data_IF_833139456223
#
_entry.id   IF_833139456223
#
_cell.length_a   1.000
_cell.length_b   1.000
_cell.length_c   1.000
_cell.angle_alpha   90.00
_cell.angle_beta   90.00
_cell.angle_gamma   90.00
#
_symmetry.space_group_name_H-M   'P 1'
#
loop_
_entity.id
_entity.type
_entity.pdbx_description
1 polymer ?
#
# COMPACT_ATOMS: atom_id res chain seq x y z
N UNK A 1 6.01 11.45 4.96
CA UNK A 1 4.42 11.83 5.23
C UNK A 1 3.69 10.02 5.53
N UNK A 2 2.76 9.96 6.21
CA UNK A 2 2.21 8.88 6.71
C UNK A 2 0.46 9.01 5.80
N UNK A 3 0.31 8.30 4.95
CA UNK A 3 -0.90 7.88 4.39
C UNK A 3 -1.77 6.81 5.46
N UNK A 4 -2.68 7.06 6.15
CA UNK A 4 -3.24 5.96 6.81
C UNK A 4 -4.33 5.35 6.02
N UNK A 5 -4.73 4.25 5.68
CA UNK A 5 -5.87 3.45 4.64
C UNK A 5 -7.10 3.80 5.07
N UNK A 6 -7.29 3.25 6.42
CA UNK A 6 -8.50 3.93 6.87
C UNK A 6 -9.57 5.06 6.78
N UNK A 7 -8.46 6.08 6.54
CA UNK A 7 -9.32 7.24 5.70
C UNK A 7 -10.34 6.99 4.44
N UNK A 8 -10.06 6.18 4.16
CA UNK A 8 -10.51 5.54 2.86
C UNK A 8 -11.61 4.41 2.84
N UNK A 9 -12.05 3.81 4.15
CA UNK A 9 -12.60 2.97 4.36
C UNK A 9 -11.73 1.42 5.04
N UNK A 10 -12.43 1.06 6.04
CA UNK A 10 -11.97 -0.39 6.78
C UNK A 10 -12.08 -1.75 5.76
N UNK A 11 -12.79 -1.31 4.76
CA UNK A 11 -13.21 -2.56 3.84
C UNK A 11 -12.62 -1.88 1.80
N UNK A 12 -11.61 -2.77 1.74
CA UNK A 12 -10.72 -1.99 0.50
C UNK A 12 -11.01 -3.13 -0.33
N UNK A 13 -11.88 -3.20 -1.30
CA UNK A 13 -12.28 -4.29 -2.14
C UNK A 13 -11.95 -4.05 -3.79
N UNK A 14 -12.13 -2.49 -3.99
CA UNK A 14 -12.37 -2.69 -5.77
C UNK A 14 -11.29 -1.80 -6.29
N UNK A 15 -10.54 -2.31 -7.35
CA UNK A 15 -9.49 -1.55 -8.17
C UNK A 15 -9.62 -0.18 -8.79
N UNK A 16 -10.93 0.55 -8.84
CA UNK A 16 -11.44 1.61 -8.98
C UNK A 16 -11.91 2.61 -7.66
N UNK A 17 -11.68 1.96 -6.53
CA UNK A 17 -12.00 2.84 -5.41
C UNK A 17 -10.65 3.20 -4.86
N UNK A 18 -9.31 2.15 -5.17
CA UNK A 18 -7.89 2.51 -5.40
C UNK A 18 -7.22 3.51 -5.81
N UNK A 19 -8.20 3.58 -7.14
CA UNK A 19 -7.62 4.63 -7.82
C UNK A 19 -8.10 6.17 -6.99
N UNK A 20 -9.38 5.66 -6.77
CA UNK A 20 -10.41 6.97 -6.13
C UNK A 20 -9.39 7.49 -4.60
N UNK A 21 -8.63 6.93 -4.12
CA UNK A 21 -8.49 6.91 -2.96
C UNK A 21 -6.83 7.35 -3.45
N UNK A 22 -6.66 6.84 -4.39
CA UNK A 22 -5.31 7.58 -4.81
C UNK A 22 -5.34 8.87 -5.25
N UNK A 23 -6.27 9.34 -6.01
CA UNK A 23 -7.00 10.69 -6.31
C UNK A 23 -7.04 11.84 -5.67
N UNK A 24 -7.63 11.10 -4.14
CA UNK A 24 -7.82 11.81 -3.10
C UNK A 24 -6.85 12.36 -2.22
N UNK A 25 -5.80 11.72 -2.41
CA UNK A 25 -4.65 11.90 -1.46
C UNK A 25 -3.57 12.73 -1.93
N UNK A 26 -3.74 12.29 -3.23
CA UNK A 26 -2.48 13.10 -4.46
C UNK A 26 -2.15 14.53 -4.27
N UNK A 27 -3.23 15.46 -3.98
CA UNK A 27 -3.01 17.10 -4.04
C UNK A 27 -2.17 16.96 -2.43
N UNK A 28 -1.73 16.25 -1.38
CA UNK A 28 -1.44 16.18 -0.18
C UNK A 28 -0.02 16.16 -0.06
N UNK A 29 0.24 14.95 -1.07
CA UNK A 29 1.66 14.48 -1.40
C UNK A 29 2.59 15.59 -2.04
N UNK A 30 3.58 15.49 -1.25
CA UNK A 30 4.71 17.15 -1.34
C UNK A 30 5.79 15.81 -1.69
N UNK A 31 6.23 16.00 -3.01
CA UNK A 31 7.43 14.89 -3.87
C UNK A 31 8.75 15.67 -3.02
N UNK A 32 9.39 16.67 -2.34
CA UNK A 32 10.09 17.08 -1.86
C UNK A 32 10.31 16.65 -0.84
N UNK A 33 9.49 16.24 0.42
CA UNK A 33 9.57 15.39 1.54
C UNK A 33 9.97 13.85 1.57
N UNK A 34 10.45 13.71 2.58
CA UNK A 34 10.84 12.43 2.88
C UNK A 34 9.56 10.94 2.72
N UNK A 35 10.48 10.28 2.35
CA UNK A 35 9.54 8.41 2.12
C UNK A 35 8.07 8.77 2.37
N UNK A 36 7.25 7.97 1.63
CA UNK A 36 5.53 8.26 1.90
C UNK A 36 5.60 6.73 2.66
N UNK A 37 4.76 6.81 3.49
CA UNK A 37 4.90 5.32 4.37
C UNK A 37 3.17 5.02 4.39
N UNK A 38 3.06 3.92 4.27
CA UNK A 38 1.28 3.42 4.47
C UNK A 38 1.23 2.68 5.37
N UNK A 39 0.36 3.42 6.09
CA UNK A 39 -0.52 2.89 7.71
C UNK A 39 -1.24 2.31 7.01
N UNK A 40 -1.76 1.16 7.51
CA UNK A 40 -2.90 -0.64 7.85
C UNK A 40 -3.74 -0.56 8.94
N UNK A 41 -3.32 0.25 10.08
CA UNK A 41 -4.21 0.17 11.05
C UNK A 41 -5.51 0.52 10.98
N UNK A 42 -6.33 0.01 11.40
CA UNK A 42 -8.05 0.14 11.31
C UNK A 42 -8.41 -0.33 9.68
N UNK A 43 -7.42 -1.26 8.86
CA UNK A 43 -8.19 -1.46 8.03
C UNK A 43 -8.72 -3.23 8.14
N UNK A 44 -9.88 -3.36 7.96
CA UNK A 44 -10.24 -4.86 8.56
C UNK A 44 -10.30 -5.74 6.89
N UNK A 45 -10.35 -5.53 5.92
CA UNK A 45 -10.27 -5.90 4.21
C UNK A 45 -9.35 -5.00 3.64
N UNK A 46 -8.71 -5.87 2.98
CA UNK A 46 -7.91 -5.65 1.79
C UNK A 46 -7.71 -6.39 0.40
N UNK A 47 -8.09 -5.80 -0.80
CA UNK A 47 -7.97 -6.78 -1.58
C UNK A 47 -6.67 -6.71 -2.65
N UNK A 48 -6.34 -8.02 -3.18
CA UNK A 48 -4.91 -7.57 -4.46
C UNK A 48 -5.46 -6.77 -5.18
N UNK A 49 -6.40 -6.73 -5.83
CA UNK A 49 -6.48 -5.92 -6.70
C UNK A 49 -6.37 -4.32 -6.55
N UNK A 50 -7.49 -3.84 -5.03
CA UNK A 50 -7.44 -2.62 -4.51
C UNK A 50 -6.18 -1.55 -4.35
N UNK A 51 -5.35 -3.12 -3.36
CA UNK A 51 -3.78 -2.60 -3.11
C UNK A 51 -2.62 -2.21 -4.48
N UNK A 52 -2.76 -3.41 -5.55
CA UNK A 52 -2.25 -3.62 -6.47
C UNK A 52 -2.18 -1.96 -6.96
N UNK A 53 -3.08 -1.63 -7.57
CA UNK A 53 -3.76 -0.14 -8.15
C UNK A 53 -3.22 1.04 -7.29
N UNK A 54 -3.90 0.84 -6.33
CA UNK A 54 -3.31 2.18 -4.74
C UNK A 54 -2.01 2.07 -4.89
N UNK A 55 -1.04 1.39 -4.85
CA UNK A 55 0.11 0.97 -4.65
C UNK A 55 1.03 1.70 -5.78
N UNK A 56 0.78 1.10 -6.77
CA UNK A 56 1.16 1.52 -8.31
C UNK A 56 1.05 3.06 -8.84
N UNK A 57 0.34 3.24 -8.44
CA UNK A 57 0.26 5.25 -8.51
C UNK A 57 0.53 6.01 -7.62
N UNK A 58 0.81 5.14 -6.24
CA UNK A 58 1.80 6.18 -5.41
C UNK A 58 3.24 6.39 -5.77
N UNK A 59 3.57 5.02 -5.84
CA UNK A 59 4.80 4.33 -6.48
C UNK A 59 5.23 5.34 -7.58
N UNK A 60 4.24 5.23 -8.97
CA UNK A 60 4.91 6.43 -9.70
C UNK A 60 4.81 7.32 -9.49
N UNK A 61 4.10 8.02 -8.76
CA UNK A 61 3.93 9.34 -8.35
C UNK A 61 4.96 10.06 -7.36
N UNK A 62 5.39 9.10 -6.66
CA UNK A 62 6.70 9.16 -5.90
C UNK A 62 8.21 8.94 -6.04
N UNK A 63 8.64 8.37 -7.12
CA UNK A 63 9.27 7.93 -7.91
C UNK A 63 9.76 6.62 -6.84
N UNK A 64 9.06 5.53 -6.06
CA UNK A 64 9.60 4.81 -5.67
C UNK A 64 9.50 5.24 -4.28
N UNK A 65 9.59 6.26 -3.95
CA UNK A 65 9.84 7.04 -2.48
C UNK A 65 7.97 6.05 -1.23
N UNK A 66 8.30 4.67 -1.65
CA UNK A 66 7.30 4.47 -0.33
C UNK A 66 7.59 3.24 0.09
N UNK A 67 6.87 3.44 1.65
CA UNK A 67 7.73 2.39 2.66
C UNK A 67 6.12 1.86 3.17
N UNK A 68 5.94 0.40 3.68
CA UNK A 68 4.70 -0.09 4.18
C UNK A 68 5.20 0.00 5.81
N UNK A 69 4.45 0.48 6.69
CA UNK A 69 4.73 0.36 7.91
C UNK A 69 4.44 -1.10 8.50
N UNK A 70 4.72 -1.93 9.46
CA UNK A 70 4.54 -2.90 9.98
C UNK A 70 3.18 -3.01 10.29
N UNK A 71 2.13 -4.89 10.24
CA UNK A 71 1.11 -4.62 10.48
C UNK A 71 0.67 -6.01 10.52
N UNK A 72 -0.03 -6.50 11.53
CA UNK A 72 -0.25 -7.96 11.95
C UNK A 72 -1.72 -8.51 11.32
N UNK A 73 -2.18 -7.27 10.55
CA UNK A 73 -3.14 -7.72 9.36
C UNK A 73 -3.68 -8.69 8.77
N UNK A 74 -3.84 -9.73 9.02
CA UNK A 74 -3.71 -11.40 8.14
C UNK A 74 -4.56 -10.96 6.92
N UNK A 75 -5.31 -9.95 6.38
CA UNK A 75 -5.67 -9.67 5.25
C UNK A 75 -4.42 -8.71 4.40
N UNK A 76 -4.03 -7.67 5.10
CA UNK A 76 -2.97 -7.13 4.54
C UNK A 76 -2.13 -8.40 4.06
N UNK A 77 -1.25 -9.14 4.80
CA UNK A 77 -0.32 -9.46 4.95
C UNK A 77 -0.50 -11.23 3.57
N UNK A 78 -2.17 -11.58 3.73
CA UNK A 78 -2.30 -12.42 2.33
C UNK A 78 -2.78 -11.28 1.00
N UNK A 79 -3.26 -10.05 1.28
CA UNK A 79 -2.62 -9.69 -0.11
C UNK A 79 -1.38 -9.45 -0.56
N UNK A 80 -0.28 -8.60 0.31
CA UNK A 80 0.69 -8.62 0.17
C UNK A 80 1.40 -9.97 -0.55
N UNK A 81 1.42 -11.04 -0.14
CA UNK A 81 1.68 -12.59 -0.65
C UNK A 81 1.50 -12.31 -2.20
N UNK A 82 0.09 -12.67 -2.02
CA UNK A 82 -0.39 -12.48 -3.80
C UNK A 82 0.30 -11.57 -4.42
N UNK A 83 0.37 -10.47 -4.00
CA UNK A 83 1.39 -9.74 -5.24
C UNK A 83 2.33 -9.76 -5.05
N UNK A 84 3.33 -10.54 -4.46
CA UNK A 84 4.62 -11.07 -4.74
C UNK A 84 4.74 -12.45 -5.60
N UNK A 85 3.58 -13.11 -5.84
CA UNK A 85 3.50 -13.84 -6.32
C UNK A 85 3.41 -13.88 -7.86
N UNK A 86 1.93 -12.80 -7.83
CA UNK A 86 1.46 -12.53 -9.28
C UNK A 86 1.91 -11.94 -10.11
N UNK A 87 2.80 -11.15 -9.53
CA UNK A 87 3.87 -10.22 -10.45
C UNK A 87 5.23 -9.93 -9.85
N UNK A 88 6.33 -9.15 -11.19
CA UNK A 88 7.67 -9.03 -10.63
C UNK A 88 7.82 -7.27 -10.84
N UNK A 89 6.99 -6.47 -10.40
CA UNK A 89 7.18 -5.01 -10.54
C UNK A 89 7.39 -4.04 -9.18
N UNK A 90 7.53 -3.36 -9.17
CA UNK A 90 7.67 -2.21 -8.28
C UNK A 90 6.97 -2.29 -6.97
N UNK A 91 6.09 -2.77 -6.98
CA UNK A 91 4.80 -2.85 -5.78
C UNK A 91 5.05 -4.66 -4.99
N UNK A 92 5.65 -5.50 -6.40
CA UNK A 92 5.89 -6.68 -5.78
C UNK A 92 7.44 -6.79 -4.48
N UNK A 93 8.21 -5.47 -4.73
CA UNK A 93 9.40 -5.14 -4.50
C UNK A 93 9.22 -4.58 -3.06
N UNK A 94 8.18 -3.89 -3.34
CA UNK A 94 7.64 -3.16 -1.78
C UNK A 94 7.40 -4.00 -0.88
N UNK A 95 6.03 -5.18 -0.96
CA UNK A 95 5.71 -6.10 -0.35
C UNK A 95 6.84 -7.31 0.17
N UNK A 96 7.53 -7.62 -1.06
CA UNK A 96 8.83 -8.55 -0.82
C UNK A 96 9.54 -8.22 0.48
N UNK A 97 10.09 -7.01 0.60
CA UNK A 97 10.51 -6.34 1.64
C UNK A 97 10.13 -6.03 2.87
N UNK A 98 8.50 -5.61 2.78
CA UNK A 98 8.06 -5.63 3.90
C UNK A 98 7.67 -6.65 4.79
N UNK A 99 7.64 -8.18 3.57
CA UNK A 99 7.31 -8.99 4.29
C UNK A 99 8.43 -10.24 4.86
N UNK A 100 9.72 -9.40 4.71
CA UNK A 100 11.23 -9.75 4.99
C UNK A 100 11.55 -9.41 6.35
N UNK A 101 10.97 -8.29 6.50
CA UNK A 101 10.98 -7.48 7.71
C UNK A 101 9.78 -7.80 8.77
N UNK A 102 9.09 -7.91 8.40
CA UNK A 102 7.82 -8.45 9.12
C UNK A 102 7.76 -9.94 9.69
N UNK A 103 8.87 -10.83 9.37
CA UNK A 103 9.30 -12.40 9.60
C UNK A 103 10.08 -12.35 10.57
N UNK A 104 10.57 -11.31 11.43
CA UNK A 104 11.30 -11.05 12.11
C UNK A 104 11.62 -10.73 13.48
N UNK A 105 10.13 -10.89 14.02
CA UNK A 105 9.47 -10.87 15.47
C UNK A 105 8.73 -12.39 15.53
#
# INVERSE_FOLDING_TARGET
MIIELKKFGTILLSRPAGREAFSAIRPQIKLEESNVRVDFSNVFTLTPSWADEFLTLLLEYTNGRVELLPTDNSSVIATLRILVEANQGPVADIARRFLSNNKKE
#
